data_IF_690427325446
#
_entry.id   IF_690427325446
#
_cell.length_a   1.000
_cell.length_b   1.000
_cell.length_c   1.000
_cell.angle_alpha   90.00
_cell.angle_beta   90.00
_cell.angle_gamma   90.00
#
_symmetry.space_group_name_H-M   'P 1'
#
loop_
_entity.id
_entity.type
_entity.pdbx_description
1 polymer ?
#
# COMPACT_ATOMS: atom_id res chain seq x y z
N UNK A 1 -5.27 52.78 -9.60
CA UNK A 1 -5.49 52.88 -8.25
C UNK A 1 -4.90 51.22 -8.14
N UNK A 2 -4.25 51.53 -6.75
CA UNK A 2 -3.48 50.26 -6.02
C UNK A 2 -4.55 49.30 -5.69
N UNK A 3 -4.08 48.05 -6.35
CA UNK A 3 -4.43 46.53 -4.97
C UNK A 3 -3.25 45.69 -5.23
N UNK A 4 -3.42 45.70 -4.02
CA UNK A 4 -2.42 44.70 -2.93
C UNK A 4 -2.51 43.45 -2.53
N UNK A 5 -0.96 42.48 -3.24
CA UNK A 5 -0.73 41.46 -2.68
C UNK A 5 0.72 41.15 -1.68
N UNK A 6 0.33 40.33 -0.96
CA UNK A 6 1.52 39.90 0.16
C UNK A 6 1.40 38.51 0.69
N UNK A 7 2.56 38.27 0.88
CA UNK A 7 2.46 36.72 1.20
C UNK A 7 3.31 35.85 0.53
N UNK A 8 3.83 34.46 0.76
CA UNK A 8 4.58 34.42 1.74
C UNK A 8 6.17 33.16 1.56
N UNK A 9 7.05 33.13 2.03
CA UNK A 9 7.96 32.59 1.91
C UNK A 9 8.46 31.09 3.13
N UNK A 10 8.52 30.26 2.56
CA UNK A 10 9.06 29.28 3.30
C UNK A 10 9.17 28.06 2.38
N UNK A 11 10.74 26.88 1.41
CA UNK A 11 11.97 27.62 2.52
C UNK A 11 12.24 25.96 2.63
N UNK A 12 13.70 25.15 2.32
CA UNK A 12 13.52 24.12 2.27
C UNK A 12 13.29 22.93 1.35
N UNK A 13 14.10 21.63 0.70
CA UNK A 13 15.40 21.99 0.90
C UNK A 13 15.94 20.78 0.31
N UNK A 14 17.09 20.25 -0.58
CA UNK A 14 17.67 19.03 -1.11
C UNK A 14 16.66 17.87 -1.20
N UNK A 15 17.31 17.63 -2.86
CA UNK A 15 18.92 16.70 -3.15
C UNK A 15 19.14 16.69 -4.80
N UNK A 16 20.10 16.45 -5.29
CA UNK A 16 20.57 16.10 -6.57
C UNK A 16 21.41 14.57 -6.23
N UNK A 17 21.61 13.70 -7.70
CA UNK A 17 21.19 13.87 -8.59
C UNK A 17 21.07 12.36 -9.23
N UNK A 18 21.16 12.36 -10.32
CA UNK A 18 21.06 10.94 -11.38
C UNK A 18 22.12 10.68 -11.69
N UNK A 19 22.88 9.57 -12.00
CA UNK A 19 24.34 9.12 -12.53
C UNK A 19 24.23 8.22 -13.55
N UNK A 20 24.41 8.03 -14.37
CA UNK A 20 24.77 6.93 -15.62
C UNK A 20 25.77 6.48 -16.75
N UNK A 21 25.93 5.38 -17.07
CA UNK A 21 27.19 4.62 -17.86
C UNK A 21 27.36 3.38 -17.97
N UNK A 22 26.95 2.96 -18.96
CA UNK A 22 27.89 3.19 -19.88
C UNK A 22 29.40 2.33 -19.78
N UNK A 23 29.75 1.68 -20.45
CA UNK A 23 29.66 0.49 -21.60
C UNK A 23 30.83 -0.40 -21.81
N UNK A 24 30.40 -1.54 -22.41
CA UNK A 24 32.08 -2.90 -22.44
C UNK A 24 30.93 -4.01 -22.60
N UNK A 25 31.80 -3.99 -24.30
CA UNK A 25 31.46 -5.52 -24.84
C UNK A 25 32.64 -6.54 -24.75
N UNK A 26 32.30 -7.56 -24.18
CA UNK A 26 32.67 -9.02 -23.96
C UNK A 26 31.88 -10.24 -24.66
N UNK A 27 32.16 -11.11 -25.53
CA UNK A 27 31.97 -12.32 -25.76
C UNK A 27 32.85 -12.97 -26.20
N UNK A 28 33.19 -14.36 -26.10
CA UNK A 28 32.34 -15.69 -25.94
C UNK A 28 32.52 -17.02 -25.59
N UNK A 29 31.97 -17.52 -25.46
CA UNK A 29 31.88 -19.13 -26.16
C UNK A 29 32.67 -20.20 -24.85
N UNK A 30 31.38 -21.06 -23.96
CA UNK A 30 31.80 -22.13 -23.93
C UNK A 30 31.04 -23.26 -22.55
N UNK A 31 29.95 -23.53 -23.37
CA UNK A 31 29.60 -25.12 -23.47
C UNK A 31 29.24 -25.84 -22.58
N UNK A 32 28.15 -26.36 -22.35
CA UNK A 32 27.67 -27.86 -21.64
C UNK A 32 26.79 -28.20 -22.07
N UNK A 33 26.52 -29.75 -21.73
CA UNK A 33 24.79 -30.47 -22.02
C UNK A 33 24.10 -29.85 -20.50
N UNK A 34 22.60 -30.40 -20.62
CA UNK A 34 21.90 -31.44 -20.80
C UNK A 34 20.44 -31.22 -21.07
N UNK A 35 19.78 -31.33 -21.96
CA UNK A 35 18.28 -32.20 -22.44
C UNK A 35 17.75 -32.45 -21.71
N UNK A 36 16.42 -32.29 -21.08
CA UNK A 36 15.36 -33.55 -20.90
C UNK A 36 13.95 -32.69 -21.58
N UNK A 37 12.88 -33.57 -21.74
CA UNK A 37 11.61 -33.86 -22.24
C UNK A 37 10.87 -32.69 -21.56
N UNK A 38 9.12 -32.35 -21.94
CA UNK A 38 9.09 -32.11 -23.09
C UNK A 38 7.43 -33.02 -23.60
N UNK A 39 6.61 -33.21 -23.06
CA UNK A 39 5.35 -33.13 -23.48
C UNK A 39 4.48 -32.29 -22.91
N UNK A 40 2.96 -32.15 -23.98
CA UNK A 40 2.61 -32.43 -25.36
C UNK A 40 1.32 -31.50 -25.48
N UNK A 41 0.60 -31.19 -26.57
CA UNK A 41 0.03 -30.11 -27.41
C UNK A 41 -1.14 -31.05 -28.30
N UNK A 42 -2.17 -31.21 -27.86
CA UNK A 42 -3.62 -31.35 -28.83
C UNK A 42 -4.86 -30.90 -27.99
N UNK A 43 -5.87 -30.13 -29.47
CA UNK A 43 -7.01 -29.93 -29.31
C UNK A 43 -8.04 -30.26 -29.30
N UNK A 44 -9.08 -29.24 -29.28
CA UNK A 44 -10.63 -29.24 -29.83
C UNK A 44 -11.65 -30.40 -29.56
N UNK A 45 -12.83 -30.07 -29.02
CA UNK A 45 -13.80 -29.83 -29.49
C UNK A 45 -15.27 -29.05 -28.84
N UNK A 46 -16.14 -28.88 -30.21
CA UNK A 46 -17.42 -27.67 -29.93
C UNK A 46 -18.65 -28.74 -30.02
N UNK A 47 -19.64 -28.16 -28.89
CA UNK A 47 -20.89 -28.95 -28.68
C UNK A 47 -21.67 -27.27 -28.35
N UNK A 48 -22.88 -27.29 -29.40
CA UNK A 48 -24.02 -26.01 -28.75
C UNK A 48 -25.14 -27.46 -28.60
N UNK A 49 -25.76 -26.15 -27.74
CA UNK A 49 -27.93 -25.91 -26.74
C UNK A 49 -27.95 -26.64 -25.77
N UNK A 50 -28.98 -26.69 -25.04
CA UNK A 50 -29.80 -25.39 -25.41
C UNK A 50 -30.99 -25.96 -24.96
N UNK A 51 -32.03 -24.33 -24.85
CA UNK A 51 -32.86 -24.30 -24.27
C UNK A 51 -33.17 -24.30 -22.56
N UNK A 52 -34.35 -24.22 -22.06
CA UNK A 52 -34.80 -24.18 -20.48
C UNK A 52 -36.09 -23.52 -20.03
N UNK A 53 -36.43 -24.23 -18.94
CA UNK A 53 -38.21 -24.37 -18.34
C UNK A 53 -38.22 -23.84 -16.95
N UNK A 54 -39.05 -23.58 -16.52
CA UNK A 54 -39.44 -22.76 -15.42
C UNK A 54 -40.70 -23.32 -14.64
N UNK A 55 -40.34 -22.39 -13.11
CA UNK A 55 -41.92 -23.12 -12.48
C UNK A 55 -42.01 -23.92 -11.50
N UNK A 56 -41.52 -23.88 -10.29
CA UNK A 56 -42.01 -24.04 -8.46
C UNK A 56 -42.10 -25.54 -7.97
N UNK A 57 -42.70 -25.29 -6.78
CA UNK A 57 -43.21 -25.65 -5.68
C UNK A 57 -42.44 -26.82 -5.23
N UNK A 58 -42.04 -26.23 -3.68
CA UNK A 58 -41.54 -26.14 -2.85
C UNK A 58 -42.23 -27.77 -1.86
N UNK A 59 -41.51 -28.65 -1.01
CA UNK A 59 -41.45 -29.45 0.13
C UNK A 59 -40.20 -29.42 0.98
N UNK A 60 -40.50 -29.77 2.11
CA UNK A 60 -39.30 -30.32 2.71
C UNK A 60 -38.45 -29.72 3.85
N UNK A 61 -38.42 -29.51 4.81
CA UNK A 61 -37.40 -29.62 5.69
C UNK A 61 -37.30 -30.73 6.68
N UNK A 62 -35.60 -30.77 7.41
CA UNK A 62 -35.32 -30.34 8.27
C UNK A 62 -33.93 -29.80 7.62
N UNK A 63 -33.76 -28.72 8.89
CA UNK A 63 -33.43 -28.49 10.19
C UNK A 63 -31.88 -29.69 10.58
N UNK A 64 -30.89 -28.55 10.73
CA UNK A 64 -29.97 -29.13 12.10
C UNK A 64 -29.34 -28.25 12.43
N UNK A 65 -29.29 -28.33 13.91
CA UNK A 65 -28.44 -27.23 14.78
C UNK A 65 -27.87 -28.43 15.75
N UNK A 66 -26.93 -28.09 16.21
CA UNK A 66 -25.93 -28.82 16.78
C UNK A 66 -26.43 -29.71 18.23
N UNK A 67 -26.41 -31.02 18.54
CA UNK A 67 -26.77 -32.03 19.91
C UNK A 67 -25.75 -31.46 21.21
N UNK A 68 -26.51 -31.57 22.35
CA UNK A 68 -26.09 -31.61 22.94
C UNK A 68 -25.70 -32.93 23.45
N UNK A 69 -25.18 -33.07 24.77
CA UNK A 69 -24.99 -34.73 25.26
C UNK A 69 -24.83 -34.38 26.70
N UNK A 70 -25.72 -35.47 27.52
CA UNK A 70 -25.75 -35.49 28.90
C UNK A 70 -26.13 -36.63 29.65
N UNK A 71 -25.84 -37.38 30.64
CA UNK A 71 -25.79 -38.14 31.41
C UNK A 71 -25.56 -39.74 31.09
N UNK A 72 -25.05 -40.65 31.74
CA UNK A 72 -25.33 -41.72 32.41
C UNK A 72 -25.34 -43.01 31.71
N UNK A 73 -24.52 -44.45 32.40
CA UNK A 73 -24.29 -44.32 33.50
C UNK A 73 -23.64 -46.08 33.11
N UNK A 74 -22.39 -46.29 34.43
CA UNK A 74 -22.26 -47.32 34.81
C UNK A 74 -21.19 -48.38 33.92
N UNK A 75 -20.34 -49.14 34.00
CA UNK A 75 -19.73 -50.41 35.42
C UNK A 75 -18.79 -50.85 35.49
N UNK A 76 -18.57 -50.97 36.49
CA UNK A 76 -17.06 -51.81 36.89
C UNK A 76 -15.95 -51.13 37.00
N UNK A 77 -15.22 -51.38 38.25
CA UNK A 77 -14.75 -52.31 39.36
C UNK A 77 -13.71 -53.32 38.81
N UNK A 78 -12.40 -53.34 39.51
CA UNK A 78 -12.36 -53.18 41.16
C UNK A 78 -10.71 -53.08 41.29
N UNK A 79 -9.73 -53.05 42.51
CA UNK A 79 -10.12 -52.71 43.60
C UNK A 79 -9.30 -52.27 44.53
N UNK A 80 -8.94 -50.79 45.06
CA UNK A 80 -8.09 -50.75 46.48
C UNK A 80 -8.59 -50.10 47.25
N UNK A 81 -8.81 -50.61 49.13
CA UNK A 81 -9.12 -49.71 50.10
C UNK A 81 -7.91 -49.06 51.06
N UNK A 82 -8.08 -47.71 51.02
CA UNK A 82 -7.86 -47.23 52.31
C UNK A 82 -9.08 -46.30 53.35
N UNK A 83 -9.01 -46.26 54.72
CA UNK A 83 -10.01 -46.18 55.03
C UNK A 83 -9.69 -44.31 55.80
N UNK A 84 -10.11 -43.43 55.71
CA UNK A 84 -9.57 -42.19 57.07
C UNK A 84 -10.60 -41.63 57.16
N UNK A 85 -11.75 -42.24 58.04
CA UNK A 85 -12.80 -41.53 58.79
C UNK A 85 -12.26 -40.32 59.75
N UNK A 86 -12.95 -39.27 59.94
CA UNK A 86 -13.50 -38.16 61.05
C UNK A 86 -14.53 -37.03 60.75
N UNK A 87 -15.44 -37.64 60.62
CA UNK A 87 -16.40 -36.58 60.74
C UNK A 87 -17.25 -36.80 62.23
N UNK A 88 -16.55 -36.10 62.59
CA UNK A 88 -16.76 -35.48 64.16
C UNK A 88 -17.50 -34.71 64.26
N UNK A 89 -19.21 -35.21 64.26
CA UNK A 89 -20.38 -34.24 64.83
C UNK A 89 -20.36 -33.40 66.10
N UNK A 90 -20.14 -32.49 66.75
CA UNK A 90 -19.77 -31.99 67.71
C UNK A 90 -21.27 -32.07 69.01
N UNK A 91 -20.99 -33.59 69.43
CA UNK A 91 -22.26 -33.89 70.11
C UNK A 91 -21.83 -33.28 71.47
N UNK A 92 -22.43 -32.60 72.10
CA UNK A 92 -22.40 -32.02 73.09
C UNK A 92 -22.59 -32.49 74.69
N UNK A 93 -21.37 -32.83 74.81
CA UNK A 93 -20.89 -33.10 76.01
C UNK A 93 -20.80 -31.97 76.86
N UNK A 94 -21.97 -31.64 77.71
CA UNK A 94 -22.08 -30.91 78.59
C UNK A 94 -20.81 -31.17 80.48
N UNK A 95 -19.68 -30.57 79.59
CA UNK A 95 -18.17 -31.05 80.68
C UNK A 95 -18.79 -30.13 81.63
N UNK A 96 -19.50 -30.22 82.66
CA UNK A 96 -19.80 -29.14 83.24
C UNK A 96 -18.37 -28.76 84.36
N UNK A 97 -18.07 -27.07 84.00
CA UNK A 97 -16.90 -27.41 84.37
C UNK A 97 -16.33 -26.99 86.48
N UNK A 98 -17.44 -27.06 87.01
CA UNK A 98 -17.66 -27.31 88.64
C UNK A 98 -17.35 -28.41 89.03
N UNK A 99 -17.09 -29.55 88.44
CA UNK A 99 -16.78 -30.88 88.60
C UNK A 99 -15.34 -31.25 89.48
N UNK A 100 -14.47 -30.03 89.21
CA UNK A 100 -12.87 -30.06 89.74
C UNK A 100 -12.80 -29.44 90.85
N UNK A 101 -13.50 -28.88 91.78
CA UNK A 101 -13.35 -28.21 93.37
C UNK A 101 -13.92 -29.57 94.00
N UNK A 102 -13.13 -30.38 94.82
CA UNK A 102 -13.83 -31.04 96.09
C UNK A 102 -13.40 -30.17 96.94
N UNK A 103 -14.04 -29.40 97.95
CA UNK A 103 -13.83 -28.62 98.85
C UNK A 103 -12.91 -29.65 99.59
N UNK A 104 -11.31 -29.25 100.13
CA UNK A 104 -10.80 -30.07 101.31
C UNK A 104 -11.36 -29.21 102.42
N UNK A 105 -12.38 -29.92 103.05
CA UNK A 105 -12.83 -29.34 104.41
C UNK A 105 -11.25 -29.66 105.36
N UNK A 106 -10.69 -28.53 105.42
CA UNK A 106 -9.70 -28.25 106.86
C UNK A 106 -10.10 -28.21 108.17
N UNK A 107 -10.22 -29.72 108.47
CA UNK A 107 -11.08 -29.73 109.72
C UNK A 107 -9.58 -29.74 110.46
N UNK A 108 -9.68 -28.49 111.61
CA UNK A 108 -8.19 -28.34 112.52
C UNK A 108 -8.34 -29.64 113.79
N UNK A 109 -7.35 -30.39 113.46
CA UNK A 109 -6.86 -31.26 114.38
C UNK A 109 -5.35 -31.25 114.45
N UNK A 110 -4.74 -31.44 115.61
CA UNK A 110 -3.18 -30.72 115.85
C UNK A 110 -2.61 -31.76 115.18
N UNK A 111 -1.93 -31.25 114.08
CA UNK A 111 -1.07 -31.94 113.44
C UNK A 111 0.13 -32.35 113.74
N UNK A 112 0.40 -34.02 113.83
CA UNK A 112 1.62 -34.25 113.80
C UNK A 112 2.82 -34.11 112.89
N UNK A 113 3.96 -34.52 112.72
CA UNK A 113 4.75 -34.17 111.66
C UNK A 113 4.49 -34.93 110.05
N UNK A 114 3.30 -36.03 109.80
CA UNK A 114 2.89 -37.09 109.10
C UNK A 114 1.94 -35.39 108.11
N UNK A 115 1.22 -34.94 108.98
CA UNK A 115 0.47 -34.64 108.40
C UNK A 115 1.00 -33.22 107.53
N UNK A 116 1.59 -32.61 108.26
CA UNK A 116 2.81 -31.74 107.45
C UNK A 116 3.56 -32.04 105.67
N UNK A 117 4.12 -33.35 106.20
CA UNK A 117 4.19 -34.08 105.36
C UNK A 117 3.48 -34.78 104.04
N UNK A 118 2.06 -34.86 104.38
CA UNK A 118 0.95 -35.38 103.55
C UNK A 118 0.60 -34.24 102.77
N UNK A 119 1.01 -32.92 103.53
CA UNK A 119 0.58 -31.50 102.44
C UNK A 119 1.35 -30.88 102.37
N UNK A 120 2.56 -31.06 102.09
CA UNK A 120 3.77 -30.71 101.34
C UNK A 120 4.05 -31.87 99.91
N UNK A 121 3.42 -33.06 100.00
CA UNK A 121 3.33 -34.21 98.74
C UNK A 121 2.36 -33.46 98.43
N UNK A 122 0.93 -33.46 98.84
CA UNK A 122 -0.05 -33.06 97.48
C UNK A 122 0.00 -32.11 97.24
N UNK A 123 0.88 -30.81 97.82
CA UNK A 123 1.48 -29.58 96.96
C UNK A 123 2.64 -30.19 95.72
N UNK A 124 3.61 -30.75 95.99
CA UNK A 124 4.44 -30.75 95.50
C UNK A 124 3.69 -32.17 94.21
N UNK A 125 3.09 -32.87 94.41
CA UNK A 125 2.06 -33.86 93.04
C UNK A 125 1.05 -32.74 92.65
N UNK A 126 0.51 -31.98 92.81
CA UNK A 126 -0.18 -30.56 92.53
C UNK A 126 0.38 -29.98 91.24
N UNK A 127 1.86 -29.55 91.94
CA UNK A 127 2.62 -28.57 91.11
C UNK A 127 3.26 -29.29 89.68
N UNK A 128 3.51 -30.26 90.01
CA UNK A 128 4.09 -31.57 89.24
C UNK A 128 2.67 -31.83 88.06
N UNK A 129 1.79 -31.76 88.02
CA UNK A 129 0.34 -32.20 87.75
C UNK A 129 0.45 -30.80 86.75
N UNK A 130 0.53 -29.30 87.42
CA UNK A 130 0.11 -28.05 86.56
C UNK A 130 1.51 -28.25 85.67
N UNK A 131 2.27 -28.63 85.62
CA UNK A 131 3.58 -28.16 85.16
C UNK A 131 4.05 -29.10 83.96
N UNK A 132 3.31 -30.28 84.15
CA UNK A 132 2.86 -31.51 83.32
C UNK A 132 2.07 -30.81 82.47
N UNK A 133 0.84 -30.58 82.73
CA UNK A 133 -0.46 -29.76 82.19
C UNK A 133 0.28 -28.60 80.97
N UNK A 134 0.87 -27.03 81.90
CA UNK A 134 1.84 -26.48 81.43
C UNK A 134 2.50 -26.71 79.87
N UNK A 135 3.48 -27.52 79.72
CA UNK A 135 4.07 -28.10 79.27
C UNK A 135 3.29 -29.25 77.83
N UNK A 136 2.07 -29.73 78.11
CA UNK A 136 1.50 -30.41 77.14
C UNK A 136 0.48 -28.81 76.60
N UNK A 137 0.43 -27.49 77.48
CA UNK A 137 -0.13 -26.35 76.84
C UNK A 137 0.65 -25.61 76.02
N UNK A 138 1.77 -25.77 75.85
CA UNK A 138 2.89 -25.29 75.61
C UNK A 138 3.19 -25.88 73.64
N UNK A 139 3.15 -27.37 73.84
CA UNK A 139 3.14 -28.24 73.36
C UNK A 139 1.87 -28.45 71.70
N UNK A 140 0.68 -28.16 72.57
CA UNK A 140 -0.06 -27.77 71.75
C UNK A 140 -0.18 -26.35 71.20
N UNK A 141 0.04 -25.55 71.55
CA UNK A 141 0.08 -24.17 71.10
C UNK A 141 1.52 -23.94 70.22
N UNK A 142 1.89 -24.54 70.03
CA UNK A 142 3.30 -24.98 69.19
C UNK A 142 3.05 -25.23 68.02
N UNK A 143 2.69 -26.70 67.85
CA UNK A 143 1.66 -27.63 67.28
C UNK A 143 0.44 -26.51 66.43
N UNK A 144 -0.16 -25.49 66.81
CA UNK A 144 -0.94 -25.27 66.54
C UNK A 144 -0.83 -24.04 66.09
N UNK A 145 0.45 -23.50 66.13
CA UNK A 145 0.86 -21.98 65.49
C UNK A 145 2.05 -22.32 63.90
N UNK A 146 2.58 -23.51 64.03
CA UNK A 146 3.15 -24.47 62.60
C UNK A 146 1.67 -24.85 61.85
N UNK A 147 0.82 -25.14 62.29
CA UNK A 147 -0.53 -25.44 61.84
C UNK A 147 -1.06 -24.38 61.17
N UNK A 148 -1.09 -23.14 61.67
CA UNK A 148 -1.46 -22.13 61.08
C UNK A 148 -1.20 -21.02 60.23
N UNK A 149 0.79 -21.16 60.41
CA UNK A 149 1.90 -20.82 59.43
C UNK A 149 1.27 -21.42 57.87
N UNK A 150 0.88 -23.21 58.39
CA UNK A 150 1.29 -23.58 57.04
C UNK A 150 -0.16 -23.39 56.18
N UNK A 151 -1.43 -23.27 56.85
CA UNK A 151 -2.47 -22.56 56.43
C UNK A 151 -2.60 -21.47 56.12
N UNK A 152 -1.78 -20.82 56.59
CA UNK A 152 -1.25 -19.42 55.72
C UNK A 152 -0.68 -19.22 54.96
N UNK A 153 0.37 -19.95 54.66
CA UNK A 153 1.28 -20.04 53.46
C UNK A 153 0.59 -20.25 52.29
N UNK A 154 -0.17 -21.60 52.67
CA UNK A 154 -1.28 -22.32 51.60
C UNK A 154 -2.37 -21.41 51.12
N UNK A 155 -2.95 -20.78 51.89
CA UNK A 155 -3.64 -19.23 51.43
C UNK A 155 -3.28 -18.63 50.53
N UNK A 156 -1.92 -17.77 51.15
CA UNK A 156 -1.13 -16.94 49.92
C UNK A 156 -0.76 -17.60 49.08
N UNK A 157 -0.32 -18.46 48.66
CA UNK A 157 -0.11 -19.19 47.55
C UNK A 157 -1.36 -19.69 46.76
N UNK A 158 -2.51 -19.76 47.20
CA UNK A 158 -4.22 -20.17 46.26
C UNK A 158 -4.97 -18.76 45.85
N UNK A 159 -4.68 -17.66 46.87
CA UNK A 159 -4.46 -16.23 46.54
C UNK A 159 -3.57 -15.45 45.12
N UNK A 160 -2.78 -16.07 45.36
CA UNK A 160 -1.48 -15.82 44.05
C UNK A 160 -1.81 -16.00 42.97
N UNK A 161 -2.56 -17.68 42.75
CA UNK A 161 -2.46 -18.76 41.86
C UNK A 161 -3.90 -17.96 41.15
N UNK A 162 -4.99 -17.58 41.84
CA UNK A 162 -6.45 -16.89 41.32
C UNK A 162 -5.42 -15.48 40.90
N UNK A 163 -5.01 -14.86 41.21
CA UNK A 163 -4.58 -13.31 40.64
C UNK A 163 -3.99 -13.35 39.59
N UNK A 164 -2.70 -14.64 38.88
CA UNK A 164 -2.33 -15.08 38.02
C UNK A 164 -3.19 -15.53 36.80
N UNK A 165 -4.21 -15.90 37.30
CA UNK A 165 -5.45 -17.06 36.32
C UNK A 165 -6.50 -15.76 36.13
N UNK A 166 -6.67 -14.68 37.00
CA UNK A 166 -7.48 -13.42 36.40
C UNK A 166 -6.34 -12.76 35.28
N UNK A 167 -5.79 -12.72 35.75
CA UNK A 167 -4.55 -11.73 34.57
C UNK A 167 -4.30 -12.64 33.56
N UNK A 168 -4.26 -13.89 33.60
CA UNK A 168 -4.31 -14.56 32.31
C UNK A 168 -5.97 -14.72 31.44
N UNK A 169 -6.67 -14.76 31.92
CA UNK A 169 -8.02 -14.36 31.47
C UNK A 169 -8.17 -13.14 30.64
N UNK A 170 -8.06 -12.12 31.41
CA UNK A 170 -8.27 -10.98 30.85
C UNK A 170 -6.91 -10.28 30.15
N UNK A 171 -5.65 -10.75 30.00
CA UNK A 171 -4.75 -11.11 28.58
C UNK A 171 -5.47 -11.90 27.51
N UNK A 172 -5.66 -13.23 27.74
CA UNK A 172 -6.33 -14.17 27.21
C UNK A 172 -7.73 -13.12 26.13
N UNK A 173 -8.12 -12.69 27.03
CA UNK A 173 -9.59 -12.05 26.22
C UNK A 173 -8.70 -10.92 25.42
N UNK A 174 -8.44 -9.90 26.10
CA UNK A 174 -7.56 -8.67 25.05
C UNK A 174 -6.83 -9.29 24.20
N UNK A 175 -6.23 -10.47 23.86
CA UNK A 175 -5.47 -11.35 22.64
C UNK A 175 -6.53 -11.94 21.56
N UNK A 176 -7.88 -11.99 22.43
CA UNK A 176 -8.40 -12.83 21.40
C UNK A 176 -9.31 -11.42 20.64
N UNK A 177 -9.47 -10.37 21.46
CA UNK A 177 -10.49 -8.74 20.82
C UNK A 177 -9.05 -8.50 20.02
N UNK A 178 -7.95 -8.34 20.32
CA UNK A 178 -6.52 -8.01 19.63
C UNK A 178 -6.74 -8.90 18.18
N UNK A 179 -6.57 -9.99 18.36
CA UNK A 179 -6.70 -10.98 17.11
C UNK A 179 -8.12 -10.90 16.10
N UNK A 180 -9.33 -10.94 16.78
CA UNK A 180 -10.37 -10.04 15.65
C UNK A 180 -10.08 -8.71 15.20
N UNK A 181 -9.71 -8.28 15.99
CA UNK A 181 -10.08 -6.71 15.21
C UNK A 181 -8.71 -6.80 13.55
N UNK A 182 -7.55 -7.90 14.33
CA UNK A 182 -6.39 -7.85 13.22
C UNK A 182 -6.81 -7.99 11.94
N UNK A 183 -8.32 -9.12 12.23
CA UNK A 183 -8.66 -10.00 11.34
C UNK A 183 -9.89 -8.87 10.42
N UNK A 184 -10.41 -7.97 11.45
CA UNK A 184 -11.39 -7.58 10.81
C UNK A 184 -10.95 -6.46 10.00
N UNK A 185 -9.72 -5.64 10.45
CA UNK A 185 -9.31 -4.52 9.59
C UNK A 185 -8.30 -5.16 8.46
N UNK A 186 -8.03 -6.13 8.09
CA UNK A 186 -7.08 -7.17 7.17
C UNK A 186 -8.24 -7.54 6.05
N UNK A 187 -9.42 -7.66 6.76
CA UNK A 187 -10.58 -8.15 5.87
C UNK A 187 -10.87 -6.49 4.95
N UNK A 188 -11.00 -5.57 5.64
CA UNK A 188 -11.50 -4.34 5.08
C UNK A 188 -10.61 -3.45 4.13
N UNK A 189 -9.64 -3.90 4.31
CA UNK A 189 -8.42 -3.13 3.55
C UNK A 189 -8.27 -4.45 2.25
N UNK A 190 -8.45 -5.59 2.36
CA UNK A 190 -9.19 -6.72 1.14
C UNK A 190 -9.62 -6.14 0.52
N UNK A 191 -10.99 -5.89 0.96
CA UNK A 191 -12.89 -5.50 0.22
C UNK A 191 -12.57 -3.74 -0.08
N UNK A 192 -11.40 -3.38 0.36
CA UNK A 192 -11.54 -1.88 0.24
C UNK A 192 -9.86 -1.90 -1.25
N UNK A 193 -8.96 -2.63 -1.08
CA UNK A 193 -8.45 -2.93 -3.03
C UNK A 193 -9.04 -3.24 -3.97
N UNK A 194 -10.36 -4.50 -3.57
CA UNK A 194 -10.83 -5.50 -4.28
C UNK A 194 -12.38 -4.65 -4.90
N UNK A 195 -12.45 -3.29 -4.17
CA UNK A 195 -13.45 -2.82 -4.89
C UNK A 195 -12.22 -1.51 -5.97
N UNK A 196 -11.26 -1.30 -5.03
CA UNK A 196 -10.40 0.15 -6.24
C UNK A 196 -9.89 -0.94 -7.38
N UNK A 197 -9.68 -2.33 -7.41
CA UNK A 197 -8.98 -3.09 -8.47
C UNK A 197 -10.35 -2.98 -9.65
N UNK A 198 -11.66 -2.96 -8.96
CA UNK A 198 -13.00 -3.42 -9.91
C UNK A 198 -13.28 -2.07 -10.62
N UNK A 199 -12.89 -1.06 -9.73
CA UNK A 199 -12.76 0.47 -10.47
C UNK A 199 -11.62 0.30 -11.14
N UNK A 200 -10.35 0.33 -11.19
CA UNK A 200 -9.64 0.69 -12.14
C UNK A 200 -9.81 -0.75 -13.35
N UNK A 201 -10.65 -1.63 -13.27
CA UNK A 201 -10.90 -2.35 -14.42
C UNK A 201 -11.94 -1.63 -15.21
N UNK A 202 -12.87 -1.37 -14.56
CA UNK A 202 -14.17 -0.20 -15.64
C UNK A 202 -13.62 0.99 -15.98
N UNK A 203 -12.28 1.45 -15.59
CA UNK A 203 -11.75 2.84 -16.03
C UNK A 203 -11.11 2.49 -17.38
N UNK A 204 -10.31 0.88 -17.03
CA UNK A 204 -9.62 0.52 -18.43
C UNK A 204 -10.19 -0.02 -19.38
N UNK A 205 -11.43 -0.83 -19.09
CA UNK A 205 -12.35 -0.87 -19.93
C UNK A 205 -13.11 -0.32 -20.66
N UNK A 206 -13.45 1.39 -20.24
CA UNK A 206 -14.05 2.04 -21.00
C UNK A 206 -13.00 2.91 -21.41
N UNK A 207 -11.83 2.88 -21.54
CA UNK A 207 -10.38 3.94 -21.96
C UNK A 207 -10.48 2.74 -23.60
N UNK A 208 -10.16 1.74 -22.97
CA UNK A 208 -10.45 0.11 -24.61
C UNK A 208 -11.20 0.86 -25.50
N UNK A 209 -12.53 0.88 -25.18
CA UNK A 209 -14.15 0.85 -25.89
C UNK A 209 -13.49 2.43 -26.36
N UNK A 210 -13.25 3.38 -25.79
CA UNK A 210 -12.88 4.75 -26.33
C UNK A 210 -11.49 4.86 -27.51
N UNK A 211 -10.58 3.76 -26.97
CA UNK A 211 -9.59 3.69 -28.52
C UNK A 211 -10.47 3.20 -29.30
N UNK A 212 -10.76 2.04 -29.08
CA UNK A 212 -11.10 1.00 -30.63
C UNK A 212 -12.31 1.96 -31.47
N UNK A 213 -13.20 2.36 -30.58
CA UNK A 213 -13.77 3.86 -31.40
C UNK A 213 -13.29 4.61 -32.20
N UNK A 214 -12.18 5.30 -31.33
CA UNK A 214 -10.79 6.02 -32.23
C UNK A 214 -10.30 5.39 -33.62
N UNK A 215 -9.76 4.04 -33.09
CA UNK A 215 -9.29 3.52 -34.33
C UNK A 215 -10.03 3.47 -35.47
N UNK A 216 -11.43 3.25 -35.08
CA UNK A 216 -12.46 2.65 -36.50
C UNK A 216 -12.54 4.68 -36.88
N UNK A 217 -12.54 5.20 -36.42
CA UNK A 217 -12.95 6.99 -36.86
C UNK A 217 -11.43 7.16 -37.39
N UNK A 218 -10.43 6.76 -37.18
CA UNK A 218 -9.20 6.80 -37.69
C UNK A 218 -9.01 6.29 -39.24
N UNK A 219 -9.59 5.20 -38.84
CA UNK A 219 -9.64 4.38 -40.32
C UNK A 219 -10.87 4.89 -41.83
N UNK A 220 -12.01 5.30 -40.76
CA UNK A 220 -12.75 5.70 -41.73
C UNK A 220 -12.00 6.93 -42.34
N UNK A 221 -11.76 8.18 -41.35
CA UNK A 221 -11.09 9.59 -41.88
C UNK A 221 -9.88 9.15 -42.83
N UNK A 222 -9.05 8.06 -42.73
CA UNK A 222 -7.84 7.68 -43.81
C UNK A 222 -8.43 7.24 -44.96
N UNK A 223 -9.81 6.23 -45.13
CA UNK A 223 -10.41 6.19 -46.37
C UNK A 223 -10.98 7.43 -46.85
N UNK A 224 -11.53 8.39 -46.20
CA UNK A 224 -12.14 9.79 -46.93
C UNK A 224 -11.03 10.30 -47.23
N UNK A 225 -10.18 10.64 -46.49
CA UNK A 225 -8.94 11.28 -46.88
C UNK A 225 -7.98 10.67 -48.70
N UNK A 226 -7.99 9.57 -48.40
CA UNK A 226 -7.61 8.28 -49.92
C UNK A 226 -8.39 8.90 -51.01
N UNK A 227 -9.70 8.95 -50.63
CA UNK A 227 -10.60 9.13 -51.27
C UNK A 227 -10.35 10.89 -51.87
N UNK A 228 -10.81 11.23 -50.92
CA UNK A 228 -10.20 12.69 -51.23
C UNK A 228 -8.80 13.08 -52.05
N UNK A 229 -7.92 12.71 -51.30
CA UNK A 229 -6.85 12.74 -52.60
C UNK A 229 -6.78 12.23 -53.78
N UNK A 230 -7.71 10.90 -54.15
CA UNK A 230 -7.84 10.75 -55.09
C UNK A 230 -8.43 11.68 -56.05
N UNK A 231 -10.14 12.12 -55.84
CA UNK A 231 -10.62 13.22 -56.58
C UNK A 231 -10.13 14.67 -56.90
N UNK A 232 -9.04 14.89 -55.62
CA UNK A 232 -8.41 16.13 -56.09
C UNK A 232 -7.25 16.05 -56.99
N UNK A 233 -7.27 17.28 -57.89
CA UNK A 233 -6.43 17.62 -59.30
C UNK A 233 -4.81 17.11 -58.96
N UNK A 234 -4.45 16.68 -59.28
CA UNK A 234 -3.00 15.73 -58.83
C UNK A 234 -1.88 16.92 -58.89
N UNK A 235 -2.01 17.86 -60.00
CA UNK A 235 -0.95 19.28 -59.74
C UNK A 235 -1.33 20.09 -58.71
N UNK A 236 -2.31 20.70 -58.50
CA UNK A 236 -2.59 21.42 -57.62
C UNK A 236 -2.15 20.79 -55.97
N UNK A 237 -2.30 19.70 -56.18
CA UNK A 237 -1.67 18.72 -54.64
C UNK A 237 -0.06 18.79 -54.69
N UNK A 238 0.44 18.69 -55.86
CA UNK A 238 1.77 19.08 -55.86
C UNK A 238 2.23 20.69 -55.42
N UNK A 239 1.83 21.32 -56.08
CA UNK A 239 1.55 22.90 -55.87
C UNK A 239 1.51 23.02 -54.40
N UNK A 240 0.28 22.50 -53.32
CA UNK A 240 0.15 22.60 -52.27
C UNK A 240 1.27 21.68 -51.43
N UNK A 241 2.17 20.62 -51.72
CA UNK A 241 2.98 19.91 -51.26
C UNK A 241 4.30 20.76 -51.11
N UNK A 242 4.47 21.44 -52.32
CA UNK A 242 5.62 22.53 -52.28
C UNK A 242 5.73 23.46 -51.44
N UNK A 243 4.35 24.54 -51.75
CA UNK A 243 3.85 25.53 -50.59
C UNK A 243 3.99 25.01 -49.10
N UNK A 244 3.93 23.96 -48.88
CA UNK A 244 3.56 23.42 -47.38
C UNK A 244 4.85 22.78 -47.04
N UNK A 245 6.38 22.58 -47.64
CA UNK A 245 7.33 22.43 -47.46
C UNK A 245 8.64 23.15 -47.46
N UNK A 246 8.12 24.57 -48.35
CA UNK A 246 8.38 25.75 -48.03
C UNK A 246 8.15 26.58 -46.72
N UNK A 247 6.45 26.45 -46.60
CA UNK A 247 6.17 27.36 -45.09
C UNK A 247 6.67 26.67 -44.11
N UNK A 248 6.85 24.83 -44.27
CA UNK A 248 7.28 24.23 -43.05
C UNK A 248 8.94 24.95 -42.41
N UNK A 249 9.49 24.78 -43.53
CA UNK A 249 11.05 25.25 -44.05
C UNK A 249 11.36 26.56 -43.42
N UNK A 250 10.44 27.85 -43.67
CA UNK A 250 10.30 29.15 -43.05
C UNK A 250 9.98 28.97 -41.48
N UNK A 251 9.06 28.19 -40.90
CA UNK A 251 8.86 28.07 -39.22
C UNK A 251 10.05 27.20 -39.09
N UNK A 252 10.53 26.12 -39.38
CA UNK A 252 11.53 25.47 -38.74
C UNK A 252 12.33 26.72 -39.05
N UNK A 253 13.18 27.35 -39.63
CA UNK A 253 14.41 28.60 -39.57
C UNK A 253 13.58 29.58 -38.48
N UNK A 254 12.29 30.12 -38.72
CA UNK A 254 12.20 30.91 -37.53
C UNK A 254 12.23 30.64 -36.17
N UNK A 255 11.73 29.46 -35.91
CA UNK A 255 12.21 28.62 -34.49
C UNK A 255 13.12 27.84 -34.04
N UNK A 256 13.68 27.84 -35.23
CA UNK A 256 15.63 27.33 -34.73
C UNK A 256 16.12 29.16 -34.39
N UNK A 257 15.85 30.09 -34.91
CA UNK A 257 16.55 31.50 -34.98
C UNK A 257 15.78 31.60 -33.57
N UNK A 258 14.68 31.89 -33.52
CA UNK A 258 13.79 32.11 -31.74
C UNK A 258 14.45 31.43 -30.61
N UNK A 259 14.86 29.80 -30.78
CA UNK A 259 15.40 28.76 -29.63
C UNK A 259 17.03 29.51 -29.64
N UNK A 260 17.75 29.64 -30.74
CA UNK A 260 18.88 30.23 -30.72
C UNK A 260 18.93 31.47 -29.85
N UNK A 261 18.36 32.60 -30.34
CA UNK A 261 18.29 33.70 -29.67
C UNK A 261 17.95 33.83 -28.24
N UNK A 262 16.91 32.96 -27.96
CA UNK A 262 16.79 32.67 -26.31
C UNK A 262 18.06 31.98 -25.57
N UNK A 263 18.22 31.35 -26.57
CA UNK A 263 19.41 30.77 -25.64
C UNK A 263 20.92 31.50 -25.94
N UNK A 264 20.99 32.58 -26.10
CA UNK A 264 22.11 33.41 -26.50
C UNK A 264 21.72 34.28 -25.22
N UNK A 265 20.46 34.57 -25.22
CA UNK A 265 20.10 35.57 -24.03
C UNK A 265 20.27 34.92 -22.69
N UNK A 266 19.31 33.49 -22.48
CA UNK A 266 20.36 32.86 -21.53
C UNK A 266 21.60 32.28 -20.96
N UNK A 267 22.16 32.72 -21.85
CA UNK A 267 23.75 32.58 -22.02
C UNK A 267 24.15 33.65 -21.33
N UNK A 268 24.20 34.71 -21.71
CA UNK A 268 24.48 36.54 -21.37
C UNK A 268 24.11 36.60 -20.25
N UNK A 269 22.97 35.70 -19.79
CA UNK A 269 22.40 36.30 -18.37
C UNK A 269 23.21 35.44 -17.30
N UNK A 270 23.52 34.33 -18.05
CA UNK A 270 23.99 32.85 -16.77
C UNK A 270 25.93 33.80 -16.65
N UNK A 271 26.16 34.09 -17.73
CA UNK A 271 27.44 34.69 -17.97
C UNK A 271 27.92 35.94 -17.39
N UNK A 272 26.67 36.74 -17.01
CA UNK A 272 26.85 38.06 -16.25
C UNK A 272 27.01 37.80 -14.57
N UNK A 273 25.35 37.21 -13.80
CA UNK A 273 25.56 35.70 -13.23
C UNK A 273 27.43 35.73 -12.70
N UNK A 274 27.28 35.09 -13.28
CA UNK A 274 29.29 34.39 -13.35
C UNK A 274 30.21 35.42 -13.01
N UNK A 275 29.95 36.75 -13.60
CA UNK A 275 30.88 38.00 -12.79
C UNK A 275 30.22 38.60 -11.71
N UNK A 276 28.79 38.19 -11.78
CA UNK A 276 28.56 39.51 -10.33
C UNK A 276 28.79 38.40 -9.00
N UNK A 277 28.86 37.09 -9.49
CA UNK A 277 29.26 35.62 -8.29
C UNK A 277 30.83 35.75 -8.31
N UNK A 278 31.63 36.56 -9.63
CA UNK A 278 33.09 36.42 -9.29
C UNK A 278 33.35 38.13 -8.52
N UNK A 279 32.55 38.90 -8.42
CA UNK A 279 32.88 40.52 -8.37
C UNK A 279 32.91 40.84 -6.72
N UNK A 280 31.59 40.09 -6.08
CA UNK A 280 30.94 39.96 -4.74
C UNK A 280 31.97 39.47 -4.29
N UNK A 281 32.31 37.95 -4.83
CA UNK A 281 33.92 37.42 -3.86
C UNK A 281 34.86 37.88 -4.01
N UNK A 282 35.17 38.69 -4.67
CA UNK A 282 36.60 39.52 -4.68
C UNK A 282 35.99 41.08 -3.92
N UNK A 283 34.85 41.68 -3.78
CA UNK A 283 34.51 42.60 -2.63
C UNK A 283 34.78 41.84 -1.42
N UNK A 284 34.74 40.67 -1.19
CA UNK A 284 34.31 40.30 -0.01
C UNK A 284 35.76 39.55 0.41
N UNK A 285 36.20 39.65 -0.48
CA UNK A 285 37.81 39.23 -0.21
C UNK A 285 38.64 40.84 0.17
N UNK A 286 38.33 41.61 -0.36
CA UNK A 286 39.23 42.64 0.01
C UNK A 286 38.83 43.58 1.42
N UNK A 287 37.09 43.49 1.49
CA UNK A 287 37.12 43.22 3.09
C UNK A 287 37.07 42.52 4.32
N UNK A 288 37.99 41.26 3.22
CA UNK A 288 38.72 40.63 4.68
C UNK A 288 40.25 41.16 4.61
N UNK A 289 40.76 41.83 3.65
CA UNK A 289 42.00 41.96 3.53
C UNK A 289 42.52 43.41 4.63
N UNK A 290 41.81 44.07 4.37
CA UNK A 290 41.27 45.22 5.52
C UNK A 290 41.31 44.96 6.73
N UNK A 291 40.90 43.82 7.48
CA UNK A 291 41.05 43.37 8.67
C UNK A 291 41.92 42.72 9.05
N UNK A 292 43.00 42.65 8.75
CA UNK A 292 44.77 42.64 9.24
C UNK A 292 44.81 41.66 8.45
N UNK A 293 44.60 40.50 7.75
CA UNK A 293 45.23 39.25 7.19
C UNK A 293 45.74 39.61 6.04
N UNK A 294 47.07 39.15 5.62
CA UNK A 294 48.37 39.22 4.95
C UNK A 294 47.70 38.33 3.84
N UNK A 295 46.78 39.33 2.76
CA UNK A 295 45.93 38.51 1.55
C UNK A 295 46.80 38.15 0.42
N UNK A 296 47.33 36.94 0.06
CA UNK A 296 48.37 36.85 -1.42
C UNK A 296 47.77 36.61 -2.72
N UNK A 297 48.13 36.38 -3.82
CA UNK A 297 47.68 36.80 -4.67
C UNK A 297 46.97 35.30 -5.60
N UNK A 298 47.47 34.48 -4.63
CA UNK A 298 47.19 33.11 -4.58
C UNK A 298 45.30 33.05 -5.23
N UNK A 299 44.54 33.23 -3.89
CA UNK A 299 42.95 32.76 -3.42
C UNK A 299 42.35 33.75 -4.39
N UNK A 300 42.40 35.18 -5.09
CA UNK A 300 42.26 35.62 -6.15
C UNK A 300 42.28 34.99 -7.30
N UNK A 301 43.36 34.66 -7.53
CA UNK A 301 43.42 34.40 -8.80
C UNK A 301 42.34 32.58 -9.41
N UNK A 302 42.17 31.78 -7.50
CA UNK A 302 42.16 30.80 -7.73
C UNK A 302 40.49 30.99 -7.60
N UNK A 303 39.62 32.19 -7.91
CA UNK A 303 38.29 33.04 -7.65
C UNK A 303 38.09 32.91 -9.37
N UNK A 304 39.26 33.23 -9.60
CA UNK A 304 39.01 34.26 -11.20
C UNK A 304 39.20 33.05 -11.89
N UNK A 305 40.45 31.92 -11.80
CA UNK A 305 40.11 30.41 -12.46
C UNK A 305 38.90 29.27 -12.20
N UNK A 306 38.29 29.16 -10.64
CA UNK A 306 37.02 28.96 -10.76
C UNK A 306 35.69 29.56 -11.38
N UNK A 307 34.92 31.00 -11.78
CA UNK A 307 34.51 31.56 -12.50
C UNK A 307 34.76 30.98 -14.01
N UNK A 308 36.25 31.10 -14.39
CA UNK A 308 36.30 30.87 -15.98
C UNK A 308 36.22 29.16 -16.15
N UNK A 309 36.52 28.29 -15.37
CA UNK A 309 35.91 27.02 -15.50
C UNK A 309 34.36 26.78 -15.30
N UNK A 310 33.91 27.96 -14.50
CA UNK A 310 32.00 27.96 -14.71
C UNK A 310 31.71 28.31 -16.23
N UNK A 311 32.36 29.67 -16.72
CA UNK A 311 32.22 30.07 -17.95
C UNK A 311 32.75 28.97 -19.10
N UNK A 312 33.11 27.81 -19.37
CA UNK A 312 33.95 27.16 -20.09
C UNK A 312 32.93 25.87 -19.97
N UNK A 313 32.29 25.22 -18.63
CA UNK A 313 31.52 24.53 -18.29
C UNK A 313 30.09 25.03 -19.02
N UNK A 314 29.55 26.30 -18.98
CA UNK A 314 28.77 27.17 -19.79
C UNK A 314 28.62 26.59 -21.06
N UNK A 315 29.20 27.39 -21.98
CA UNK A 315 29.78 27.16 -23.24
C UNK A 315 29.76 25.97 -23.73
N UNK A 316 30.57 24.90 -23.19
CA UNK A 316 30.00 23.89 -23.16
C UNK A 316 28.42 22.35 -23.51
N UNK A 317 27.65 23.51 -23.31
CA UNK A 317 26.24 23.34 -23.09
C UNK A 317 25.47 23.89 -24.24
N UNK A 318 25.75 24.81 -24.80
CA UNK A 318 25.60 25.57 -25.97
C UNK A 318 24.53 24.68 -26.84
N UNK A 319 23.58 24.71 -27.09
CA UNK A 319 23.55 23.97 -28.47
C UNK A 319 23.54 24.16 -30.05
N UNK A 320 23.82 23.38 -30.75
CA UNK A 320 24.04 23.29 -32.32
C UNK A 320 22.79 23.96 -33.23
N UNK A 321 22.84 25.08 -33.67
CA UNK A 321 21.46 24.94 -34.95
C UNK A 321 21.00 23.84 -34.65
N UNK A 322 21.68 23.03 -35.87
CA UNK A 322 21.72 21.72 -36.28
C UNK A 322 21.06 20.54 -35.18
N UNK A 323 21.06 20.48 -33.96
CA UNK A 323 20.33 19.66 -32.52
C UNK A 323 19.02 20.47 -32.36
N UNK A 324 18.86 22.27 -32.54
CA UNK A 324 17.38 22.59 -32.74
C UNK A 324 16.67 22.07 -33.89
N UNK A 325 17.18 21.81 -35.02
CA UNK A 325 17.00 21.55 -36.09
C UNK A 325 16.03 20.01 -35.62
N UNK A 326 17.00 19.09 -35.38
CA UNK A 326 16.25 18.05 -34.74
C UNK A 326 15.14 17.70 -34.10
N UNK A 327 15.05 19.28 -33.44
CA UNK A 327 13.83 19.09 -32.08
C UNK A 327 13.07 19.48 -33.06
N UNK A 328 12.56 20.31 -33.84
CA UNK A 328 11.67 20.67 -35.00
C UNK A 328 10.61 19.26 -35.73
N UNK A 329 9.31 18.60 -34.78
CA UNK A 329 8.43 18.59 -35.22
C UNK A 329 7.85 18.73 -36.42
N UNK A 330 8.65 18.89 -37.56
CA UNK A 330 8.47 18.61 -39.11
C UNK A 330 6.90 18.16 -39.30
N UNK A 331 7.15 17.10 -39.20
CA UNK A 331 5.77 16.10 -39.79
C UNK A 331 4.46 16.72 -39.15
N UNK A 332 4.11 16.68 -37.82
CA UNK A 332 3.05 17.00 -37.23
C UNK A 332 3.01 18.95 -37.86
N UNK A 333 3.74 19.54 -38.46
CA UNK A 333 3.61 21.06 -38.60
C UNK A 333 2.91 20.73 -40.28
N UNK A 334 3.69 19.93 -41.15
CA UNK A 334 3.09 20.02 -42.15
C UNK A 334 1.71 19.47 -42.71
N UNK A 335 1.49 18.60 -41.78
CA UNK A 335 -0.16 18.31 -41.38
C UNK A 335 -0.83 19.48 -41.22
N UNK A 336 -0.41 20.44 -40.49
CA UNK A 336 -0.87 21.68 -40.75
C UNK A 336 -1.05 22.82 -41.01
N UNK A 337 0.08 22.72 -42.24
CA UNK A 337 0.66 23.62 -42.93
C UNK A 337 -0.22 23.33 -44.33
N UNK A 338 -0.58 22.18 -44.79
CA UNK A 338 -1.80 22.03 -46.00
C UNK A 338 -3.14 22.18 -45.97
N UNK A 339 -3.55 23.08 -46.74
CA UNK A 339 -4.87 23.63 -47.40
C UNK A 339 -5.20 22.99 -47.68
N UNK A 340 -6.70 22.37 -47.89
CA UNK A 340 -7.55 20.96 -48.56
C UNK A 340 -8.08 22.04 -49.92
N UNK A 341 -8.38 21.33 -50.53
CA UNK A 341 -9.14 21.92 -51.83
C UNK A 341 -10.42 21.95 -51.79
N UNK A 342 -11.36 20.79 -51.27
CA UNK A 342 -12.81 21.04 -51.21
C UNK A 342 -12.53 21.88 -49.69
N UNK A 343 -13.52 23.15 -49.18
CA UNK A 343 -13.87 23.81 -48.30
C UNK A 343 -14.98 23.54 -47.43
N UNK A 344 -15.85 22.55 -48.61
CA UNK A 344 -17.33 22.39 -48.15
C UNK A 344 -17.60 21.03 -48.34
N UNK A 345 -17.88 20.21 -47.50
CA UNK A 345 -18.37 18.64 -47.44
C UNK A 345 -19.36 18.34 -48.94
N UNK A 346 -19.84 19.36 -49.25
CA UNK A 346 -20.66 19.30 -50.75
C UNK A 346 -20.21 19.47 -51.66
N UNK A 347 -19.20 20.06 -51.27
CA UNK A 347 -18.53 20.39 -53.01
C UNK A 347 -18.38 18.99 -54.29
N UNK A 348 -17.52 17.87 -53.39
CA UNK A 348 -17.39 16.54 -53.70
C UNK A 348 -18.86 16.39 -54.53
N UNK A 349 -19.85 15.95 -53.98
CA UNK A 349 -21.24 15.63 -54.03
C UNK A 349 -21.75 16.17 -55.38
N UNK A 350 -21.66 17.90 -55.38
CA UNK A 350 -21.98 18.27 -56.23
C UNK A 350 -21.13 18.41 -57.81
N UNK A 351 -19.66 17.98 -57.68
CA UNK A 351 -19.55 17.98 -58.51
C UNK A 351 -19.42 16.25 -59.50
N UNK A 352 -19.68 15.35 -58.77
CA UNK A 352 -19.90 14.24 -59.16
C UNK A 352 -21.23 14.05 -59.58
N UNK A 353 -22.38 15.06 -58.98
CA UNK A 353 -23.79 15.23 -60.22
C UNK A 353 -24.06 16.07 -61.18
N UNK A 354 -22.75 16.64 -60.81
CA UNK A 354 -22.81 18.07 -62.62
C UNK A 354 -22.30 16.81 -63.19
N UNK A 355 -21.00 15.76 -63.05
CA UNK A 355 -20.74 14.84 -64.15
C UNK A 355 -21.39 13.84 -64.30
N UNK A 356 -22.46 13.51 -63.49
CA UNK A 356 -23.42 12.56 -64.06
C UNK A 356 -24.19 12.85 -64.72
N UNK A 357 -24.78 14.55 -64.47
CA UNK A 357 -25.85 14.92 -65.56
C UNK A 357 -25.28 15.27 -67.01
N UNK A 358 -23.74 15.28 -66.99
CA UNK A 358 -22.99 15.51 -68.11
C UNK A 358 -22.62 14.04 -69.07
N UNK A 359 -22.09 13.22 -68.23
CA UNK A 359 -22.61 11.84 -68.93
C UNK A 359 -23.70 11.38 -68.98
N UNK A 360 -24.79 11.56 -68.77
CA UNK A 360 -26.20 11.35 -68.77
C UNK A 360 -26.64 11.97 -70.11
N UNK A 361 -26.50 13.61 -70.53
CA UNK A 361 -26.55 13.95 -71.87
C UNK A 361 -25.49 13.66 -72.38
N UNK A 362 -24.19 13.03 -72.82
CA UNK A 362 -23.33 12.35 -73.71
C UNK A 362 -23.53 11.26 -73.84
N UNK A 363 -24.30 10.34 -73.19
CA UNK A 363 -24.76 9.15 -73.54
C UNK A 363 -26.27 9.21 -74.46
N UNK A 364 -26.91 10.16 -73.99
CA UNK A 364 -28.03 10.44 -74.50
C UNK A 364 -27.77 10.90 -76.03
N UNK A 365 -26.64 11.94 -76.15
CA UNK A 365 -26.49 12.75 -77.88
C UNK A 365 -26.12 11.51 -78.49
N UNK A 366 -25.01 10.81 -77.92
CA UNK A 366 -24.66 9.41 -78.63
C UNK A 366 -25.75 8.31 -79.32
N UNK A 367 -26.67 7.77 -78.38
CA UNK A 367 -27.73 7.43 -78.50
C UNK A 367 -28.95 7.67 -79.76
N UNK A 368 -29.07 9.25 -79.35
CA UNK A 368 -29.66 10.02 -80.81
C UNK A 368 -29.01 10.00 -81.79
N UNK A 369 -27.63 10.16 -81.97
CA UNK A 369 -26.95 10.29 -83.13
C UNK A 369 -26.60 9.03 -83.84
N UNK A 370 -26.80 7.91 -83.00
CA UNK A 370 -26.85 6.52 -83.92
C UNK A 370 -28.03 6.26 -84.66
N UNK A 371 -29.54 6.67 -83.64
CA UNK A 371 -30.35 6.34 -84.08
C UNK A 371 -30.87 7.42 -85.07
N UNK A 372 -30.45 8.91 -84.98
CA UNK A 372 -30.43 9.79 -86.97
C UNK A 372 -29.38 8.89 -87.52
N UNK A 373 -28.49 8.55 -87.29
CA UNK A 373 -27.16 7.91 -88.40
C UNK A 373 -28.22 5.96 -89.12
N UNK A 374 -28.86 5.67 -88.32
CA UNK A 374 -29.33 4.01 -88.64
C UNK A 374 -30.68 4.50 -89.34
N UNK A 375 -31.17 6.07 -89.19
CA UNK A 375 -32.68 6.41 -89.87
C UNK A 375 -32.42 6.87 -91.22
N UNK A 376 -31.07 7.28 -91.11
CA UNK A 376 -30.59 7.78 -92.69
C UNK A 376 -29.77 6.48 -93.51
N UNK A 377 -29.53 5.38 -92.74
CA UNK A 377 -29.18 4.21 -93.42
C UNK A 377 -30.54 3.43 -93.98
N UNK A 378 -32.02 3.71 -93.33
CA UNK A 378 -33.35 3.17 -94.07
C UNK A 378 -33.74 3.93 -94.77
N UNK A 379 -33.30 5.32 -95.49
CA UNK A 379 -33.73 5.85 -96.65
C UNK A 379 -33.36 5.74 -97.83
#
# INVERSE_FOLDING_TARGET
MLVKAKSSEISSGSGKPQGATASGIANPLQDEERVSRGDAVAPAAEAQDGQGATVAASKGLPSYSPANTAGNPSAYQENASFVADCRDEPKQRSANPNQILKPLNLTEKRGGTRALVEKTREAFLLQMAIDTRKAEILKLHDRAAEKSEAVRKAETMLTRDAQKFDEFLRSSDAAAHEAIRKADEAARISQEKTTAVRHLRQKLDATKARAASNREKVQEYSRYRAFLTHITPQDWLKDQEELSKERVQQQKQQWVQSQLQQQQLQYAADLEAIEEDLREKLQELEKKKSRGVKASAGPRKELEEKAEKKKRQLSRKLKTAAEFENMFDAENMALSAIDLYFKDPQEPLRLFKELEEENLFLIQNAQETVIVGLSHRQR
#
